data_IF_183621666037
#
_entry.id   IF_183621666037
#
_cell.length_a   1.000
_cell.length_b   1.000
_cell.length_c   1.000
_cell.angle_alpha   90.00
_cell.angle_beta   90.00
_cell.angle_gamma   90.00
#
_symmetry.space_group_name_H-M   'P 1'
#
loop_
_entity.id
_entity.type
_entity.pdbx_description
1 polymer ?
#
# COMPACT_ATOMS: atom_id res chain seq x y z
N UNK A 1 -2.66 3.25 -5.12
CA UNK A 1 -3.55 4.45 -5.09
C UNK A 1 -4.11 4.44 -6.62
N UNK A 2 -5.48 5.04 -6.65
CA UNK A 2 -6.34 5.53 -7.84
C UNK A 2 -5.27 6.65 -8.42
N UNK A 3 -5.96 6.99 -9.69
CA UNK A 3 -5.48 8.07 -10.28
C UNK A 3 -6.48 9.25 -10.25
N UNK A 4 -7.77 8.70 -9.61
CA UNK A 4 -8.37 10.15 -9.30
C UNK A 4 -7.85 10.60 -7.87
N UNK A 5 -7.53 9.77 -7.19
CA UNK A 5 -6.62 10.17 -6.27
C UNK A 5 -5.33 10.84 -6.06
N UNK A 6 -4.51 10.06 -7.13
CA UNK A 6 -3.31 11.10 -7.37
C UNK A 6 -3.68 12.23 -8.01
N UNK A 7 -4.74 12.69 -8.88
CA UNK A 7 -5.26 13.69 -9.03
C UNK A 7 -5.63 14.74 -8.13
N UNK A 8 -6.79 14.54 -7.31
CA UNK A 8 -6.66 15.30 -6.56
C UNK A 8 -5.77 15.85 -5.30
N UNK A 9 -4.43 15.05 -4.86
CA UNK A 9 -3.44 15.09 -4.27
C UNK A 9 -2.63 16.07 -5.22
N UNK A 10 -2.51 15.86 -6.39
CA UNK A 10 -1.80 16.66 -7.10
C UNK A 10 -2.36 17.84 -7.09
N UNK A 11 -3.64 18.01 -7.68
CA UNK A 11 -4.34 19.64 -7.56
C UNK A 11 -3.94 20.08 -6.15
N UNK A 12 -4.36 19.75 -5.07
CA UNK A 12 -3.91 20.06 -3.88
C UNK A 12 -2.47 20.70 -3.29
N UNK A 13 -1.42 19.82 -4.24
CA UNK A 13 -0.56 20.55 -3.96
C UNK A 13 0.31 21.16 -4.81
N UNK A 14 -0.39 21.85 -5.75
CA UNK A 14 -0.43 22.81 -7.24
C UNK A 14 -0.90 23.98 -6.48
N UNK A 15 -2.37 23.90 -5.64
CA UNK A 15 -2.81 25.30 -4.83
C UNK A 15 -2.06 25.20 -3.65
N UNK A 16 -1.48 24.33 -2.81
CA UNK A 16 -0.47 25.14 -1.63
C UNK A 16 0.67 25.85 -2.16
N UNK A 17 1.45 25.13 -3.36
CA UNK A 17 2.14 25.65 -4.22
C UNK A 17 2.12 27.06 -4.54
N UNK A 18 0.95 27.35 -5.19
CA UNK A 18 0.84 28.56 -6.05
C UNK A 18 0.17 29.75 -4.87
N UNK A 19 -0.39 29.46 -3.93
CA UNK A 19 -0.49 30.03 -2.68
C UNK A 19 0.32 30.66 -1.68
N UNK A 20 1.34 30.16 -1.51
CA UNK A 20 3.26 29.90 -1.21
C UNK A 20 3.77 30.88 -1.80
N UNK A 21 3.49 30.49 -3.45
CA UNK A 21 4.27 31.84 -4.48
C UNK A 21 3.84 32.97 -4.45
N UNK A 22 2.67 32.68 -4.59
CA UNK A 22 2.12 34.89 -4.73
C UNK A 22 2.22 35.50 -3.19
N UNK A 23 2.37 34.16 -2.04
CA UNK A 23 2.52 34.64 -0.72
C UNK A 23 3.62 35.37 -0.54
N UNK A 24 4.58 34.84 -0.71
CA UNK A 24 5.65 35.21 -0.40
C UNK A 24 6.20 36.46 -1.97
N UNK A 25 5.88 36.42 -2.66
CA UNK A 25 6.49 37.72 -3.63
C UNK A 25 5.50 38.92 -3.02
N UNK A 26 4.48 38.51 -2.69
CA UNK A 26 3.28 40.27 -2.40
C UNK A 26 4.29 40.29 -0.81
N UNK A 27 4.51 39.54 -0.22
CA UNK A 27 5.17 39.78 0.96
C UNK A 27 6.41 40.47 0.90
N UNK A 28 7.00 40.06 0.00
CA UNK A 28 8.77 40.54 -0.25
C UNK A 28 9.12 41.25 -0.81
N UNK A 29 7.90 41.61 -1.55
CA UNK A 29 8.06 42.92 -2.90
C UNK A 29 8.68 44.37 -2.87
N UNK A 30 9.37 44.57 -3.25
CA UNK A 30 10.18 45.85 -2.94
C UNK A 30 8.92 47.12 -3.13
N UNK A 31 8.88 48.58 -2.55
CA UNK A 31 8.06 49.43 -3.03
C UNK A 31 8.38 49.94 -4.97
N UNK A 32 7.90 50.09 -5.74
CA UNK A 32 7.90 50.42 -6.59
C UNK A 32 8.08 51.52 -6.91
N UNK A 33 9.64 52.09 -7.38
CA UNK A 33 9.89 53.09 -7.99
C UNK A 33 9.35 53.99 -9.00
N UNK A 34 8.51 54.74 -9.06
CA UNK A 34 8.33 55.22 -10.39
C UNK A 34 8.99 55.67 -11.07
N UNK A 35 10.13 56.85 -10.01
CA UNK A 35 11.42 57.26 -11.26
C UNK A 35 12.61 57.70 -9.26
N UNK A 36 13.41 57.31 -10.66
CA UNK A 36 14.44 57.52 -9.79
C UNK A 36 14.85 58.61 -8.48
N UNK A 37 14.15 59.96 -9.05
CA UNK A 37 14.12 61.21 -8.20
C UNK A 37 12.61 61.09 -7.46
N UNK A 38 12.05 59.93 -7.24
CA UNK A 38 10.82 60.15 -6.48
C UNK A 38 10.73 60.12 -5.30
N UNK A 39 10.56 60.89 -4.13
CA UNK A 39 11.18 61.09 -2.99
C UNK A 39 10.70 59.61 -1.81
N UNK A 40 11.50 59.07 -0.68
CA UNK A 40 10.40 58.01 -0.22
C UNK A 40 10.14 58.82 0.98
N UNK A 41 8.48 58.77 1.14
CA UNK A 41 7.82 59.50 2.19
C UNK A 41 8.06 58.45 3.40
N UNK A 42 8.94 57.27 3.67
CA UNK A 42 9.38 57.11 5.04
C UNK A 42 11.04 57.78 5.41
N UNK A 43 11.78 58.22 4.15
CA UNK A 43 12.71 59.14 5.12
C UNK A 43 12.22 60.52 5.07
N UNK A 44 12.64 61.44 6.47
CA UNK A 44 12.32 61.87 6.84
C UNK A 44 12.93 63.69 6.22
N UNK A 45 14.19 63.25 5.70
CA UNK A 45 14.65 64.12 4.67
C UNK A 45 14.09 64.47 3.65
N UNK A 46 12.91 63.21 3.02
CA UNK A 46 12.61 63.70 1.56
C UNK A 46 11.19 63.94 1.57
N UNK A 47 10.18 63.66 3.09
CA UNK A 47 9.01 64.19 2.54
C UNK A 47 8.98 65.81 3.02
N UNK A 48 10.32 66.34 3.17
CA UNK A 48 10.93 67.48 3.45
C UNK A 48 10.88 68.33 2.08
N UNK A 49 11.82 67.84 1.71
CA UNK A 49 12.48 67.87 -0.28
C UNK A 49 10.68 67.59 -1.27
N UNK A 50 9.72 66.81 -0.79
CA UNK A 50 8.54 67.35 -1.60
C UNK A 50 8.13 68.69 -1.44
N UNK A 51 7.93 69.15 -0.11
CA UNK A 51 7.42 70.55 0.21
C UNK A 51 7.97 71.47 -0.28
N UNK A 52 9.66 71.69 -0.67
CA UNK A 52 10.06 72.75 -1.34
C UNK A 52 9.85 72.59 -2.57
N UNK A 53 9.50 71.41 -3.19
CA UNK A 53 9.18 71.80 -5.12
C UNK A 53 7.90 72.33 -5.15
N UNK A 54 6.93 72.63 -4.16
CA UNK A 54 5.84 73.47 -4.19
C UNK A 54 6.19 75.01 -4.83
N UNK A 55 5.99 75.19 -5.98
CA UNK A 55 5.56 76.65 -6.62
C UNK A 55 5.40 77.30 -5.46
N UNK A 56 5.57 78.64 -5.00
CA UNK A 56 4.98 79.71 -3.93
C UNK A 56 3.92 80.42 -5.36
N UNK A 57 3.26 80.17 -4.60
CA UNK A 57 1.76 81.03 -5.20
C UNK A 57 1.01 81.60 -3.75
N UNK A 58 1.16 83.26 -3.63
CA UNK A 58 0.38 83.84 -2.75
C UNK A 58 -1.24 83.99 -3.33
N UNK A 59 -1.50 84.26 -1.90
CA UNK A 59 -3.41 84.05 -2.31
C UNK A 59 -4.33 83.01 -1.85
N UNK A 60 -4.50 82.34 -0.80
CA UNK A 60 -5.71 82.95 -0.03
C UNK A 60 -5.75 82.23 1.00
N UNK A 61 -6.92 82.82 2.10
CA UNK A 61 -6.66 82.66 3.57
C UNK A 61 -7.79 81.74 3.77
N UNK A 62 -7.21 81.14 5.48
CA UNK A 62 -8.61 81.04 6.41
C UNK A 62 -9.43 79.80 6.42
N UNK A 63 -9.08 78.82 7.18
CA UNK A 63 -10.03 77.97 8.34
C UNK A 63 -9.22 77.18 9.38
N UNK A 64 -9.24 77.28 10.69
CA UNK A 64 -8.83 76.68 11.62
C UNK A 64 -9.90 75.76 12.04
N UNK A 65 -10.13 75.43 13.15
CA UNK A 65 -9.14 73.84 14.00
C UNK A 65 -11.12 72.85 14.59
N UNK A 66 -10.10 71.46 14.66
CA UNK A 66 -9.83 70.28 15.43
C UNK A 66 -11.29 70.26 16.28
N UNK A 67 -11.97 68.86 17.00
CA UNK A 67 -11.01 67.91 17.52
C UNK A 67 -12.37 67.05 17.68
N UNK A 68 -11.88 65.03 18.32
CA UNK A 68 -12.30 64.65 18.82
C UNK A 68 -11.76 62.96 18.40
N UNK A 69 -11.35 62.43 19.31
CA UNK A 69 -11.52 62.02 20.94
C UNK A 69 -10.73 61.22 21.83
N UNK A 70 -10.50 60.98 22.61
CA UNK A 70 -9.90 60.44 23.59
C UNK A 70 -9.98 59.03 24.85
N UNK A 71 -9.82 58.52 25.16
CA UNK A 71 -8.99 57.59 26.31
C UNK A 71 -9.79 56.11 26.15
N UNK A 72 -8.63 55.00 26.66
CA UNK A 72 -9.21 54.02 26.96
C UNK A 72 -7.88 53.29 27.83
N UNK A 73 -7.41 53.31 29.37
CA UNK A 73 -6.79 53.10 29.75
C UNK A 73 -6.27 51.92 29.96
N UNK A 74 -5.03 51.66 30.34
CA UNK A 74 -4.30 50.27 31.35
C UNK A 74 -4.80 49.60 32.42
N UNK A 75 -4.26 48.84 33.17
CA UNK A 75 -3.32 47.76 32.98
C UNK A 75 -3.84 46.46 33.72
N UNK A 76 -3.00 45.09 33.35
CA UNK A 76 -2.96 44.11 33.90
C UNK A 76 -1.59 43.04 33.16
N UNK A 77 -1.27 42.65 34.88
CA UNK A 77 0.56 42.17 35.06
C UNK A 77 0.80 40.89 34.63
N UNK A 78 1.94 40.62 34.59
CA UNK A 78 2.16 39.05 34.06
C UNK A 78 2.03 37.88 34.74
N UNK A 79 2.30 36.41 34.49
CA UNK A 79 3.91 36.17 34.87
C UNK A 79 4.77 36.06 33.65
N UNK A 80 6.22 36.29 34.12
CA UNK A 80 7.48 35.82 33.54
C UNK A 80 7.47 33.73 33.69
N UNK A 81 7.08 33.08 32.29
CA UNK A 81 8.05 31.93 32.47
C UNK A 81 9.74 32.24 31.97
N UNK A 82 10.31 31.98 32.51
CA UNK A 82 11.97 31.30 31.59
C UNK A 82 12.19 29.96 31.29
N UNK A 83 12.00 30.46 29.87
CA UNK A 83 12.77 29.36 29.47
C UNK A 83 13.72 29.78 28.78
N UNK A 84 15.45 29.50 28.70
CA UNK A 84 16.67 29.64 28.52
C UNK A 84 16.78 28.69 27.26
N UNK A 85 16.19 29.27 25.97
CA UNK A 85 16.46 28.68 24.73
C UNK A 85 18.02 29.40 24.38
N UNK A 86 18.99 28.64 23.97
CA UNK A 86 20.42 28.71 23.33
C UNK A 86 20.27 29.53 22.98
N UNK A 87 21.12 30.43 22.89
CA UNK A 87 21.78 31.66 21.94
C UNK A 87 22.27 30.95 20.32
N UNK A 88 20.89 30.49 19.60
CA UNK A 88 21.03 30.42 18.33
C UNK A 88 22.15 31.70 17.98
N UNK A 89 22.89 31.68 16.86
CA UNK A 89 23.12 32.61 16.58
C UNK A 89 22.18 33.63 15.70
N UNK A 90 21.49 34.62 15.74
CA UNK A 90 20.41 35.39 14.70
C UNK A 90 21.55 35.03 13.37
N UNK A 91 21.14 34.53 12.82
CA UNK A 91 21.64 33.91 11.49
C UNK A 91 20.57 35.27 10.83
N UNK A 92 21.11 36.38 10.36
CA UNK A 92 20.09 37.32 9.43
C UNK A 92 19.63 36.38 8.76
N UNK A 93 18.40 36.15 8.25
CA UNK A 93 17.68 35.32 7.12
C UNK A 93 18.57 35.39 5.85
N UNK A 94 18.97 34.38 5.57
CA UNK A 94 19.72 34.89 3.86
C UNK A 94 18.84 35.50 2.94
N UNK A 95 19.04 36.78 2.66
CA UNK A 95 18.68 37.65 2.04
C UNK A 95 18.34 36.95 0.96
N UNK A 96 16.98 36.78 0.96
CA UNK A 96 16.27 35.92 -0.05
C UNK A 96 16.85 36.45 -1.50
N UNK A 97 17.77 35.97 -1.91
CA UNK A 97 17.80 36.11 -3.75
C UNK A 97 16.55 36.11 -4.32
N UNK A 98 15.40 37.36 -4.28
CA UNK A 98 14.60 37.50 -4.81
C UNK A 98 14.19 37.44 -6.24
N UNK A 99 15.01 37.14 -6.97
CA UNK A 99 15.46 36.84 -8.77
C UNK A 99 15.34 35.33 -8.62
N UNK A 100 15.67 34.52 -7.67
CA UNK A 100 16.20 33.01 -7.96
C UNK A 100 14.83 32.50 -7.53
N UNK A 101 14.73 32.40 -6.19
CA UNK A 101 13.46 31.53 -5.70
C UNK A 101 12.30 32.08 -6.08
N UNK A 102 11.50 32.74 -6.44
CA UNK A 102 10.23 33.06 -6.78
C UNK A 102 10.86 32.24 -8.77
N UNK A 103 11.75 32.03 -9.22
CA UNK A 103 11.90 31.65 -10.53
C UNK A 103 11.94 29.71 -10.06
N UNK A 104 12.06 29.35 -8.81
CA UNK A 104 12.59 27.86 -8.94
C UNK A 104 11.12 27.73 -8.49
N UNK A 105 10.31 28.33 -7.34
CA UNK A 105 8.84 27.77 -7.17
C UNK A 105 8.17 27.97 -7.94
N UNK A 106 7.53 28.75 -9.18
CA UNK A 106 7.07 29.06 -10.36
C UNK A 106 7.32 27.82 -11.48
N UNK A 107 8.67 27.79 -11.56
CA UNK A 107 9.58 26.24 -12.14
C UNK A 107 8.45 25.19 -11.71
N UNK A 108 8.70 24.69 -9.91
CA UNK A 108 7.69 24.24 -9.60
C UNK A 108 6.19 23.92 -9.84
N UNK A 109 5.65 24.96 -10.23
CA UNK A 109 4.28 24.84 -10.11
C UNK A 109 4.06 24.44 -11.91
N UNK A 110 4.97 24.89 -12.80
CA UNK A 110 4.52 24.18 -13.71
C UNK A 110 4.98 23.24 -14.01
N UNK A 111 5.94 22.78 -13.29
CA UNK A 111 6.48 20.92 -13.51
C UNK A 111 4.72 20.50 -12.66
N UNK A 112 4.45 20.49 -11.74
CA UNK A 112 3.01 20.11 -11.17
C UNK A 112 2.10 20.26 -11.74
N UNK A 113 1.92 21.15 -12.83
CA UNK A 113 0.92 21.59 -14.24
C UNK A 113 0.93 20.38 -15.10
N UNK A 114 1.86 20.37 -15.75
CA UNK A 114 2.82 19.04 -16.45
C UNK A 114 2.25 17.64 -15.82
N UNK A 115 2.40 17.33 -14.66
CA UNK A 115 2.48 16.01 -13.87
C UNK A 115 0.72 15.87 -13.83
N UNK A 116 0.09 16.93 -13.27
CA UNK A 116 -1.51 17.13 -13.40
C UNK A 116 -1.97 16.53 -14.72
N UNK A 117 -1.66 17.34 -16.09
CA UNK A 117 -1.92 16.87 -17.64
C UNK A 117 -1.81 15.79 -17.73
N UNK A 118 -0.72 15.10 -17.20
CA UNK A 118 -0.18 13.98 -17.66
C UNK A 118 -1.04 12.55 -16.77
N UNK A 119 -1.37 12.78 -15.51
CA UNK A 119 -2.75 12.50 -15.05
C UNK A 119 -4.05 12.12 -15.43
N UNK A 120 -4.43 13.48 -16.07
CA UNK A 120 -5.49 13.88 -16.37
C UNK A 120 -5.50 12.54 -18.06
N UNK A 121 -4.52 12.81 -18.54
CA UNK A 121 -4.51 12.11 -20.04
C UNK A 121 -4.53 10.56 -19.83
N UNK A 122 -3.75 10.16 -18.23
CA UNK A 122 -4.30 8.48 -18.12
C UNK A 122 -5.52 8.08 -17.65
N UNK A 123 -6.87 8.87 -17.40
CA UNK A 123 -7.70 8.89 -17.26
C UNK A 123 -8.28 7.62 -18.15
N UNK A 124 -8.93 6.68 -17.91
CA UNK A 124 -9.91 5.94 -19.02
C UNK A 124 -10.98 6.42 -19.22
N UNK A 125 -10.79 7.27 -20.20
CA UNK A 125 -12.13 8.13 -20.98
C UNK A 125 -12.50 7.03 -21.74
N UNK A 126 -13.60 6.25 -21.53
CA UNK A 126 -14.68 5.89 -22.39
C UNK A 126 -16.30 5.87 -21.77
N UNK A 127 -17.15 5.85 -23.06
CA UNK A 127 -18.11 5.88 -22.52
C UNK A 127 -18.89 5.51 -21.46
N UNK A 128 -19.90 5.95 -20.76
CA UNK A 128 -20.56 4.70 -19.70
C UNK A 128 -20.92 3.68 -20.39
N UNK A 129 -21.62 3.71 -21.93
CA UNK A 129 -22.23 2.44 -22.48
C UNK A 129 -20.76 1.88 -22.82
N UNK A 130 -19.86 2.04 -23.06
CA UNK A 130 -18.98 1.55 -23.24
C UNK A 130 -17.91 0.74 -22.69
N UNK A 131 -18.34 1.41 -21.48
CA UNK A 131 -17.73 0.98 -19.89
C UNK A 131 -18.96 -0.46 -19.61
N UNK A 132 -19.69 -0.06 -19.33
CA UNK A 132 -20.36 -1.23 -19.42
C UNK A 132 -20.77 -2.15 -20.26
N UNK A 133 -20.80 -2.16 -21.27
CA UNK A 133 -20.88 -3.26 -22.57
C UNK A 133 -19.68 -4.01 -21.96
N UNK A 134 -18.09 -3.90 -21.87
CA UNK A 134 -17.26 -3.68 -21.38
C UNK A 134 -17.19 -4.77 -19.84
N UNK A 135 -18.13 -4.24 -19.35
CA UNK A 135 -18.04 -5.05 -18.23
C UNK A 135 -19.24 -6.08 -18.49
N UNK A 136 -20.39 -6.50 -19.22
CA UNK A 136 -21.04 -7.17 -19.47
C UNK A 136 -20.43 -8.04 -19.82
N UNK A 137 -19.49 -7.97 -20.72
CA UNK A 137 -18.70 -8.87 -21.27
C UNK A 137 -18.10 -9.83 -20.93
N UNK A 138 -17.08 -9.09 -19.91
CA UNK A 138 -16.31 -10.00 -19.03
C UNK A 138 -17.16 -10.53 -17.68
N UNK A 139 -18.56 -10.11 -17.57
CA UNK A 139 -18.99 -11.05 -16.01
C UNK A 139 -19.31 -12.40 -17.31
N UNK A 140 -19.71 -11.98 -18.10
CA UNK A 140 -20.26 -13.32 -19.36
C UNK A 140 -19.09 -14.14 -19.09
N UNK A 141 -17.85 -13.37 -20.03
CA UNK A 141 -16.46 -14.28 -20.08
C UNK A 141 -16.20 -15.02 -18.54
N UNK A 142 -16.18 -14.47 -17.08
CA UNK A 142 -16.06 -14.59 -15.69
C UNK A 142 -16.67 -15.85 -15.79
N UNK A 143 -18.46 -15.89 -15.98
CA UNK A 143 -19.49 -17.32 -16.32
C UNK A 143 -18.77 -18.45 -16.71
N UNK A 144 -18.65 -18.28 -18.24
CA UNK A 144 -17.77 -19.13 -18.94
C UNK A 144 -16.88 -19.81 -18.36
N UNK A 145 -15.92 -19.11 -18.23
CA UNK A 145 -14.40 -19.00 -17.60
C UNK A 145 -14.75 -20.03 -16.13
N UNK A 146 -15.49 -19.70 -15.33
CA UNK A 146 -16.42 -20.45 -13.96
C UNK A 146 -16.64 -21.64 -14.35
N UNK A 147 -17.57 -21.39 -15.21
CA UNK A 147 -17.95 -23.54 -15.79
C UNK A 147 -17.13 -24.32 -16.55
N UNK A 148 -15.96 -23.88 -17.02
CA UNK A 148 -14.89 -24.51 -17.72
C UNK A 148 -13.71 -24.83 -16.34
N UNK A 149 -14.17 -24.12 -15.51
CA UNK A 149 -12.81 -24.68 -14.35
C UNK A 149 -13.75 -25.16 -13.43
N UNK A 150 -14.63 -25.96 -13.18
CA UNK A 150 -15.59 -26.58 -12.39
C UNK A 150 -15.90 -27.63 -13.23
N UNK A 151 -16.27 -27.68 -14.45
CA UNK A 151 -15.78 -28.83 -15.62
C UNK A 151 -15.17 -30.08 -15.50
N UNK A 152 -13.87 -28.58 -15.48
CA UNK A 152 -12.19 -29.41 -14.95
C UNK A 152 -12.52 -30.24 -13.66
N UNK A 153 -12.59 -29.50 -12.73
CA UNK A 153 -12.72 -30.11 -11.54
C UNK A 153 -13.58 -31.64 -11.20
N UNK A 154 -14.53 -31.61 -11.94
CA UNK A 154 -15.70 -32.66 -12.17
C UNK A 154 -14.81 -33.97 -12.61
N UNK A 155 -14.10 -33.62 -13.96
CA UNK A 155 -13.91 -34.49 -15.32
C UNK A 155 -12.42 -35.11 -14.24
N UNK A 156 -11.55 -34.00 -13.05
CA UNK A 156 -10.45 -34.95 -12.25
C UNK A 156 -10.93 -35.72 -11.60
N UNK A 157 -11.93 -35.22 -10.67
CA UNK A 157 -12.75 -35.75 -9.49
C UNK A 157 -13.44 -37.55 -10.33
N UNK A 158 -13.79 -37.56 -11.26
CA UNK A 158 -14.60 -38.18 -12.10
C UNK A 158 -13.19 -39.44 -11.92
N UNK A 159 -11.96 -38.79 -12.70
CA UNK A 159 -10.46 -39.65 -12.97
C UNK A 159 -10.35 -39.97 -11.99
N UNK A 160 -9.96 -39.59 -10.72
CA UNK A 160 -9.72 -40.13 -9.28
C UNK A 160 -10.39 -40.90 -8.83
N UNK A 161 -12.02 -40.90 -8.77
CA UNK A 161 -13.12 -41.90 -8.13
C UNK A 161 -12.85 -43.58 -9.08
N UNK A 162 -12.52 -43.33 -10.67
CA UNK A 162 -12.47 -44.22 -11.10
C UNK A 162 -10.97 -45.08 -10.61
N UNK A 163 -9.84 -44.55 -10.41
CA UNK A 163 -8.39 -44.95 -10.45
C UNK A 163 -8.58 -45.83 -8.64
N UNK A 164 -9.20 -44.88 -7.68
CA UNK A 164 -9.43 -45.60 -6.27
C UNK A 164 -10.22 -46.84 -6.38
N UNK A 165 -11.78 -46.81 -7.73
CA UNK A 165 -12.60 -47.86 -7.72
C UNK A 165 -11.46 -49.48 -8.25
N UNK A 166 -10.42 -48.88 -9.50
CA UNK A 166 -9.49 -49.95 -9.81
C UNK A 166 -8.78 -50.47 -8.44
N UNK A 167 -7.92 -49.72 -7.93
CA UNK A 167 -7.33 -49.91 -6.76
C UNK A 167 -7.98 -50.72 -5.65
N UNK A 168 -9.13 -50.71 -4.99
CA UNK A 168 -10.42 -51.16 -4.78
C UNK A 168 -10.40 -52.55 -4.85
N UNK A 169 -11.10 -53.00 -5.83
CA UNK A 169 -11.14 -54.39 -7.12
C UNK A 169 -9.88 -54.95 -6.99
N UNK A 170 -8.66 -54.64 -7.40
CA UNK A 170 -7.85 -54.99 -7.03
C UNK A 170 -6.92 -55.38 -5.55
N UNK A 171 -7.18 -54.93 -5.04
CA UNK A 171 -7.19 -54.92 -3.53
C UNK A 171 -7.93 -56.37 -3.17
N UNK A 172 -9.15 -56.32 -3.20
CA UNK A 172 -10.36 -57.70 -3.30
C UNK A 172 -9.62 -58.56 -3.81
N UNK A 173 -8.84 -58.44 -4.93
CA UNK A 173 -8.41 -59.78 -5.56
C UNK A 173 -7.18 -60.31 -4.97
N UNK A 174 -6.54 -58.97 -4.78
CA UNK A 174 -5.07 -59.65 -4.15
C UNK A 174 -5.50 -60.47 -2.99
N UNK A 175 -6.42 -59.74 -1.76
CA UNK A 175 -6.67 -60.46 -0.53
C UNK A 175 -7.45 -61.90 -0.89
N UNK A 176 -8.01 -61.67 -1.96
CA UNK A 176 -8.60 -63.42 -2.01
C UNK A 176 -7.91 -64.51 -2.53
N UNK A 177 -6.75 -64.14 -3.05
CA UNK A 177 -5.54 -64.44 -3.39
C UNK A 177 -4.78 -65.14 -2.48
N UNK A 178 -4.41 -64.29 -1.70
CA UNK A 178 -3.59 -64.33 -0.42
C UNK A 178 -4.84 -65.47 0.31
N UNK A 179 -5.96 -64.98 0.44
CA UNK A 179 -6.93 -66.02 1.38
C UNK A 179 -6.94 -67.66 0.61
N UNK A 180 -6.87 -67.88 -0.79
CA UNK A 180 -6.94 -68.89 -1.56
C UNK A 180 -5.47 -69.43 -0.95
N UNK A 181 -4.34 -69.18 -1.46
CA UNK A 181 -2.93 -69.61 -0.94
C UNK A 181 -2.66 -69.95 0.25
N UNK A 182 -3.00 -69.13 1.34
CA UNK A 182 -3.10 -69.53 3.08
C UNK A 182 -3.58 -70.87 3.16
N UNK A 183 -4.85 -71.04 3.00
CA UNK A 183 -5.43 -71.89 2.89
C UNK A 183 -4.76 -73.44 2.13
N UNK A 184 -4.36 -72.85 1.19
CA UNK A 184 -3.78 -74.39 0.53
C UNK A 184 -2.28 -74.94 1.46
N UNK A 185 -1.69 -73.60 1.77
CA UNK A 185 -0.17 -74.12 2.62
C UNK A 185 -0.96 -74.73 4.36
N UNK A 186 -2.10 -73.87 4.53
CA UNK A 186 -2.53 -74.46 6.04
C UNK A 186 -2.70 -75.82 5.36
N UNK A 187 -3.70 -76.59 4.68
CA UNK A 187 -3.79 -77.92 4.59
C UNK A 187 -2.46 -78.94 4.44
N UNK A 188 -1.46 -78.19 3.47
CA UNK A 188 0.02 -78.59 3.38
C UNK A 188 0.37 -78.86 5.10
N UNK A 189 0.38 -77.89 5.73
CA UNK A 189 1.22 -77.83 7.35
C UNK A 189 0.58 -79.20 8.31
N UNK A 190 -1.74 -78.95 7.55
CA UNK A 190 -1.87 -80.01 9.01
C UNK A 190 -1.38 -81.60 8.27
N UNK A 191 -0.95 -81.66 6.93
CA UNK A 191 -0.80 -83.01 6.42
C UNK A 191 0.99 -83.31 6.86
N UNK A 192 1.49 -82.68 6.49
CA UNK A 192 2.97 -82.68 7.57
C UNK A 192 2.69 -83.10 8.98
N UNK A 193 1.93 -81.88 9.43
CA UNK A 193 2.19 -82.56 11.36
C UNK A 193 1.15 -83.72 11.21
N UNK A 194 0.14 -84.28 10.62
CA UNK A 194 0.14 -85.80 10.54
C UNK A 194 0.81 -87.04 10.74
N UNK A 195 1.75 -86.38 9.39
CA UNK A 195 2.70 -87.72 9.22
C UNK A 195 3.73 -87.65 10.17
N UNK A 196 4.09 -86.57 10.70
CA UNK A 196 5.16 -86.39 11.93
C UNK A 196 4.97 -86.72 13.00
N UNK A 197 3.84 -86.75 13.73
CA UNK A 197 2.87 -87.53 15.09
C UNK A 197 2.43 -89.03 14.44
N UNK A 198 2.74 -89.41 13.40
CA UNK A 198 2.48 -91.05 13.01
C UNK A 198 4.30 -91.61 13.14
N UNK A 199 5.29 -90.92 12.46
CA UNK A 199 6.60 -91.36 12.80
C UNK A 199 7.01 -90.90 14.16
N UNK A 200 6.74 -89.90 15.17
CA UNK A 200 6.72 -90.04 16.45
C UNK A 200 6.55 -91.17 17.20
N UNK A 201 4.69 -91.57 16.94
CA UNK A 201 4.10 -92.79 17.54
C UNK A 201 5.05 -94.16 16.93
N UNK A 202 5.26 -93.86 15.83
CA UNK A 202 6.32 -95.77 15.25
C UNK A 202 8.14 -95.61 16.28
N UNK A 203 8.14 -94.07 15.93
CA UNK A 203 9.52 -93.95 16.37
C UNK A 203 9.10 -94.50 18.43
N UNK A 204 8.36 -94.33 18.85
CA UNK A 204 8.42 -94.47 20.37
C UNK A 204 7.98 -95.95 20.61
N UNK A 205 7.04 -96.33 19.55
CA UNK A 205 6.36 -98.44 19.37
C UNK A 205 7.70 -99.36 19.14
N UNK A 206 8.76 -98.63 18.44
CA UNK A 206 10.11 -99.17 18.05
C UNK A 206 10.87 -99.00 19.39
N UNK A 207 11.26 -97.81 19.97
CA UNK A 207 12.03 -98.08 20.90
C UNK A 207 11.44 -98.95 21.97
N UNK A 208 10.11 -98.51 22.48
CA UNK A 208 9.60 -99.52 23.58
C UNK A 208 9.96 -101.37 22.86
N UNK A 209 9.86 -101.62 22.28
CA UNK A 209 9.87 -102.56 21.07
C UNK A 209 11.47 -103.19 21.78
N UNK A 210 12.55 -102.19 21.64
CA UNK A 210 13.71 -102.35 21.75
C UNK A 210 14.32 -102.85 23.30
N UNK A 211 13.28 -101.90 23.75
CA UNK A 211 13.69 -102.13 25.48
C UNK A 211 13.39 -103.23 26.35
N UNK A 212 11.94 -103.42 25.52
CA UNK A 212 11.54 -104.95 26.25
C UNK A 212 12.08 -106.13 25.80
N UNK A 213 12.97 -106.22 24.03
CA UNK A 213 13.97 -107.47 24.00
C UNK A 213 14.80 -107.25 25.66
N UNK A 214 14.16 -108.55 26.25
CA UNK A 214 14.71 -109.60 27.21
C UNK A 214 16.19 -109.46 27.34
N UNK A 215 17.13 -110.34 27.69
CA UNK A 215 18.30 -110.03 27.84
C UNK A 215 18.55 -111.55 27.37
N UNK A 216 19.17 -112.52 26.02
CA UNK A 216 19.26 -113.62 25.66
C UNK A 216 19.68 -114.09 26.81
N UNK A 217 19.06 -115.04 27.47
CA UNK A 217 20.09 -116.04 28.85
C UNK A 217 20.72 -116.75 28.19
#
# INVERSE_FOLDING_TARGET
MDIISQLQEQLNEMAMLAVNTFGTLQRDAPPVRLSNNYPDPLNPAAAAAATAAANPNPDDPAAQPQPGAAAGAAPAQAPAQAQAALAQPVQAPPALDLDEHPKAMSHALVLAAKKFDALVAALPLSSEEDQLKRIKELQAENEVVGTELQKQLEAAGNMLCNILGFFFLLFIDIRQLIAYKSNELHVLLLFVELELKQVEVLFNEATDNCINLKKPD
#
